data_IF_346296719820
#
_entry.id   IF_346296719820
#
_cell.length_a   1.000
_cell.length_b   1.000
_cell.length_c   1.000
_cell.angle_alpha   90.00
_cell.angle_beta   90.00
_cell.angle_gamma   90.00
#
_symmetry.space_group_name_H-M   'P 1'
#
loop_
_entity.id
_entity.type
_entity.pdbx_description
1 polymer ?
#
# COMPACT_ATOMS: atom_id res chain seq x y z
N UNK A 1 -19.79 4.91 5.43
CA UNK A 1 -19.71 4.01 5.25
C UNK A 1 -19.49 2.77 6.39
N UNK A 2 -20.55 1.80 6.74
CA UNK A 2 -20.34 1.46 8.15
C UNK A 2 -20.67 -0.02 7.64
N UNK A 3 -20.04 -1.02 7.71
CA UNK A 3 -20.14 -2.34 7.15
C UNK A 3 -19.64 -2.99 8.73
N UNK A 4 -20.39 -4.12 8.63
CA UNK A 4 -20.28 -5.26 9.57
C UNK A 4 -19.54 -7.10 9.10
N UNK A 5 -18.86 -7.13 9.61
CA UNK A 5 -18.34 -8.41 8.87
C UNK A 5 -17.93 -9.47 10.17
N UNK A 6 -18.56 -10.46 10.14
CA UNK A 6 -18.49 -11.73 10.86
C UNK A 6 -16.40 -12.55 10.85
N UNK A 7 -15.99 -12.47 11.38
CA UNK A 7 -14.83 -13.14 10.85
C UNK A 7 -13.91 -13.89 12.16
N UNK A 8 -13.72 -14.61 12.02
CA UNK A 8 -12.70 -15.56 13.18
C UNK A 8 -10.98 -15.28 13.52
N UNK A 9 -10.93 -15.31 14.94
CA UNK A 9 -9.45 -15.32 14.78
C UNK A 9 -8.39 -15.78 13.95
N UNK A 10 -7.54 -14.71 13.74
CA UNK A 10 -6.26 -14.99 12.63
C UNK A 10 -6.75 -15.31 11.52
N UNK A 11 -8.02 -15.33 10.98
CA UNK A 11 -8.65 -15.88 9.76
C UNK A 11 -8.63 -14.17 9.24
N UNK A 12 -8.37 -14.44 7.83
CA UNK A 12 -7.70 -13.31 6.95
C UNK A 12 -8.88 -12.65 6.14
N UNK A 13 -9.90 -12.12 6.15
CA UNK A 13 -10.94 -11.82 5.57
C UNK A 13 -11.10 -10.72 4.77
N UNK A 14 -11.78 -10.64 3.47
CA UNK A 14 -11.53 -9.68 2.48
C UNK A 14 -12.94 -8.84 2.71
N UNK A 15 -12.90 -7.72 3.01
CA UNK A 15 -13.72 -6.15 3.71
C UNK A 15 -14.21 -5.99 1.90
N UNK A 16 -13.61 -5.83 0.66
CA UNK A 16 -13.70 -4.84 -0.31
C UNK A 16 -13.35 -4.89 -1.28
N UNK A 17 -13.28 -4.09 -2.55
CA UNK A 17 -12.33 -3.68 -2.93
C UNK A 17 -12.90 -2.95 -4.38
N UNK A 18 -12.13 -2.26 -4.93
CA UNK A 18 -12.38 -1.12 -6.45
C UNK A 18 -11.76 -2.19 -7.77
N UNK A 19 -12.63 -2.39 -8.55
CA UNK A 19 -11.77 -2.77 -9.75
C UNK A 19 -12.33 -1.15 -10.86
N UNK A 20 -11.17 -0.54 -11.55
CA UNK A 20 -11.46 0.58 -12.27
C UNK A 20 -10.26 0.19 -13.20
N UNK A 21 -11.54 0.79 -14.43
CA UNK A 21 -10.64 0.38 -16.04
C UNK A 21 -11.00 1.70 -16.49
N UNK A 22 -10.02 3.02 -16.95
CA UNK A 22 -9.92 4.03 -17.35
C UNK A 22 -9.46 4.06 -18.86
N UNK A 23 -10.37 4.24 -19.77
CA UNK A 23 -10.01 4.11 -21.47
C UNK A 23 -9.64 5.92 -22.03
N UNK A 24 -9.08 6.07 -22.43
CA UNK A 24 -8.58 7.51 -22.97
C UNK A 24 -8.24 7.34 -24.00
N UNK A 25 -8.66 7.73 -25.52
CA UNK A 25 -8.28 8.16 -26.37
C UNK A 25 -7.98 9.40 -26.81
N UNK A 26 -7.23 10.13 -27.07
CA UNK A 26 -6.50 11.28 -27.26
C UNK A 26 -6.01 11.45 -28.78
N UNK A 27 -7.10 12.17 -29.50
CA UNK A 27 -6.42 12.47 -31.18
C UNK A 27 -6.25 13.96 -31.55
N UNK A 28 -5.15 14.02 -31.88
CA UNK A 28 -4.60 15.26 -32.48
C UNK A 28 -4.30 15.44 -34.30
N UNK A 29 -5.04 16.05 -35.00
CA UNK A 29 -4.87 16.47 -36.41
C UNK A 29 -4.54 17.79 -36.53
N UNK A 30 -3.98 17.82 -38.21
CA UNK A 30 -3.88 19.03 -38.98
C UNK A 30 -5.05 19.61 -38.94
N UNK A 31 -5.96 20.28 -38.72
CA UNK A 31 -6.92 20.84 -39.82
C UNK A 31 -6.70 21.08 -41.36
N UNK A 32 -7.64 20.61 -42.15
CA UNK A 32 -7.60 20.36 -43.70
C UNK A 32 -7.17 19.15 -43.80
N UNK A 33 -5.36 18.79 -43.76
CA UNK A 33 -5.15 18.12 -44.29
C UNK A 33 -5.07 16.62 -43.20
N UNK A 34 -5.41 16.76 -42.10
CA UNK A 34 -5.74 15.45 -41.38
C UNK A 34 -6.82 14.80 -41.83
N UNK A 35 -7.87 15.43 -42.72
CA UNK A 35 -9.02 14.74 -42.92
C UNK A 35 -9.30 14.47 -44.82
N UNK A 36 -8.08 14.16 -45.18
CA UNK A 36 -7.72 13.87 -46.38
C UNK A 36 -7.80 12.31 -46.85
N UNK A 37 -8.39 11.15 -47.21
CA UNK A 37 -8.61 10.23 -47.52
C UNK A 37 -7.13 9.50 -47.70
N UNK A 38 -6.73 8.56 -47.41
CA UNK A 38 -5.20 8.56 -47.38
C UNK A 38 -4.22 8.65 -46.79
N UNK A 39 -4.05 10.05 -47.04
CA UNK A 39 -2.99 10.69 -46.82
C UNK A 39 -2.89 12.05 -45.15
N UNK A 40 -4.32 11.50 -44.66
CA UNK A 40 -4.79 11.83 -43.66
C UNK A 40 -3.69 11.75 -42.12
N UNK A 41 -3.43 9.87 -42.49
CA UNK A 41 -2.73 9.51 -40.87
C UNK A 41 -0.96 10.33 -41.09
N UNK A 42 -0.52 10.75 -42.22
CA UNK A 42 0.56 11.22 -41.98
C UNK A 42 0.80 12.71 -41.08
N UNK A 43 -0.68 13.25 -41.19
CA UNK A 43 -1.29 14.60 -40.35
C UNK A 43 -2.03 14.52 -39.27
N UNK A 44 -1.97 13.59 -38.66
CA UNK A 44 -2.85 13.24 -37.66
C UNK A 44 -2.21 11.91 -36.75
N UNK A 45 -2.29 12.26 -35.19
CA UNK A 45 -1.83 11.29 -33.94
C UNK A 45 -2.39 10.94 -33.22
N UNK A 46 -2.93 9.66 -32.84
CA UNK A 46 -3.80 9.33 -31.43
C UNK A 46 -3.13 8.12 -30.76
N UNK A 47 -3.22 8.84 -29.29
CA UNK A 47 -2.93 8.11 -28.23
C UNK A 47 -3.80 7.05 -27.93
N UNK A 48 -4.01 5.64 -27.46
CA UNK A 48 -5.07 5.54 -26.97
C UNK A 48 -4.36 4.64 -25.62
N UNK A 49 -4.82 5.17 -24.32
CA UNK A 49 -4.41 4.92 -23.12
C UNK A 49 -4.96 3.70 -22.50
N UNK A 50 -4.88 2.96 -21.90
CA UNK A 50 -5.06 1.94 -20.68
C UNK A 50 -4.86 1.94 -19.61
N UNK A 51 -5.88 2.36 -18.35
CA UNK A 51 -5.61 2.18 -17.13
C UNK A 51 -6.02 1.67 -16.33
N UNK A 52 -5.60 -0.08 -15.55
CA UNK A 52 -6.19 -0.75 -15.43
C UNK A 52 -5.89 0.02 -13.48
N UNK A 53 -6.97 -0.17 -12.56
CA UNK A 53 -6.49 0.05 -11.30
C UNK A 53 -7.45 -1.25 -10.40
N UNK A 54 -6.82 -1.96 -9.72
CA UNK A 54 -7.03 -3.38 -8.99
C UNK A 54 -6.84 -2.74 -6.95
N UNK A 55 -7.60 -2.36 -6.24
CA UNK A 55 -7.46 -2.10 -4.95
C UNK A 55 -8.57 -3.23 -4.16
N UNK A 56 -7.73 -3.93 -3.15
CA UNK A 56 -8.36 -4.59 -2.47
C UNK A 56 -7.94 -4.44 -0.41
N UNK A 57 -9.07 -4.55 -0.06
CA UNK A 57 -8.61 -4.38 0.89
C UNK A 57 -9.00 -5.96 2.46
N UNK A 58 -7.76 -5.59 2.65
CA UNK A 58 -7.91 -7.30 3.70
C UNK A 58 -8.10 -6.79 5.09
N UNK A 59 -8.52 -7.46 6.31
CA UNK A 59 -8.19 -7.49 7.72
C UNK A 59 -8.17 -8.71 8.14
N UNK A 60 -7.69 -8.85 9.06
CA UNK A 60 -6.77 -10.21 9.86
C UNK A 60 -7.06 -9.62 11.95
N UNK A 61 -8.20 -10.34 12.07
CA UNK A 61 -8.43 -10.21 13.56
C UNK A 61 -7.75 -10.91 14.07
N UNK A 62 -7.08 -10.14 15.97
CA UNK A 62 -6.07 -11.10 16.60
C UNK A 62 -7.10 -10.64 17.82
N UNK A 63 -8.23 -11.63 18.60
CA UNK A 63 -7.95 -11.90 19.91
C UNK A 63 -7.06 -11.83 21.12
N UNK A 64 -6.92 -10.80 21.61
CA UNK A 64 -6.00 -10.55 22.93
C UNK A 64 -6.66 -11.08 24.51
N UNK A 65 -6.57 -12.01 24.68
CA UNK A 65 -7.01 -12.64 26.02
C UNK A 65 -7.13 -11.65 27.43
N UNK A 66 -5.82 -11.63 27.41
CA UNK A 66 -5.03 -10.80 28.49
C UNK A 66 -3.23 -9.47 28.22
N UNK A 67 -2.99 -8.93 28.93
CA UNK A 67 -2.28 -7.52 29.06
C UNK A 67 -0.89 -8.57 28.47
N UNK A 68 -0.47 -9.74 29.09
CA UNK A 68 0.48 -10.64 28.83
C UNK A 68 0.43 -10.63 27.08
N UNK A 69 -0.59 -11.12 26.38
CA UNK A 69 -0.90 -11.74 25.25
C UNK A 69 -0.68 -10.44 24.00
N UNK A 70 -1.22 -8.99 24.76
CA UNK A 70 -0.90 -7.65 24.04
C UNK A 70 1.06 -7.47 24.33
N UNK A 71 1.02 -7.43 24.97
CA UNK A 71 2.79 -7.15 25.67
C UNK A 71 3.52 -8.07 24.40
N UNK A 72 3.72 -9.22 24.28
CA UNK A 72 4.15 -9.99 23.85
C UNK A 72 3.90 -10.36 22.35
N UNK A 73 3.06 -9.93 21.70
CA UNK A 73 2.70 -9.57 20.35
C UNK A 73 3.10 -8.62 19.92
N UNK A 74 3.18 -7.45 20.89
CA UNK A 74 3.90 -5.89 20.63
C UNK A 74 5.64 -6.30 20.59
N UNK A 75 6.02 -6.63 21.46
CA UNK A 75 7.20 -6.97 21.88
C UNK A 75 8.04 -7.82 20.46
N UNK A 76 7.14 -8.96 19.43
CA UNK A 76 7.78 -9.72 18.47
C UNK A 76 7.65 -8.80 17.41
N UNK A 77 6.31 -7.92 17.29
CA UNK A 77 5.96 -6.67 16.23
C UNK A 77 7.55 -5.79 16.29
N UNK A 78 7.48 -5.05 17.58
CA UNK A 78 8.73 -4.39 17.34
C UNK A 78 10.04 -5.08 17.21
N UNK A 79 10.61 -5.98 17.20
CA UNK A 79 11.83 -6.74 17.30
C UNK A 79 11.89 -6.68 15.62
N UNK A 80 11.14 -7.27 15.14
CA UNK A 80 10.87 -7.21 13.31
C UNK A 80 10.98 -6.40 12.67
N UNK A 81 10.36 -5.20 13.01
CA UNK A 81 10.63 -3.84 12.55
C UNK A 81 11.54 -3.22 13.03
N UNK A 82 12.55 -3.74 14.08
CA UNK A 82 14.22 -3.18 14.53
C UNK A 82 14.68 -3.77 13.33
N UNK A 83 14.62 -5.21 13.06
CA UNK A 83 15.61 -5.85 12.49
C UNK A 83 15.50 -5.05 11.11
N UNK A 84 14.33 -4.82 10.40
CA UNK A 84 13.79 -4.32 9.30
C UNK A 84 14.68 -2.91 9.17
N UNK A 85 14.51 -2.09 10.27
CA UNK A 85 15.37 -0.67 9.78
C UNK A 85 16.34 -1.06 9.98
N UNK A 86 17.56 -1.70 10.51
CA UNK A 86 18.62 -2.02 10.56
C UNK A 86 19.40 -2.27 9.42
N UNK A 87 18.39 -3.31 8.85
CA UNK A 87 18.67 -4.10 7.25
C UNK A 87 18.72 -2.69 6.67
N UNK A 88 17.35 -1.75 6.39
CA UNK A 88 17.27 -0.66 5.38
C UNK A 88 18.76 0.03 5.64
N UNK A 89 19.16 0.79 6.73
CA UNK A 89 20.07 1.41 6.90
C UNK A 89 21.28 1.27 6.45
N UNK A 90 21.59 -0.13 6.30
CA UNK A 90 23.02 -0.58 6.07
C UNK A 90 22.54 -0.47 4.45
N UNK A 91 22.05 -0.92 3.81
CA UNK A 91 21.84 -0.39 2.35
C UNK A 91 21.72 0.46 1.96
N UNK A 92 21.60 1.58 3.14
CA UNK A 92 22.06 3.13 2.73
C UNK A 92 23.10 3.51 3.24
N UNK A 93 24.23 2.79 3.70
CA UNK A 93 25.24 3.51 4.24
C UNK A 93 25.20 4.37 5.45
N UNK A 94 24.34 4.43 5.97
CA UNK A 94 24.02 5.29 7.09
C UNK A 94 24.49 4.72 8.76
N UNK A 95 24.89 4.81 9.30
CA UNK A 95 25.59 4.90 10.66
C UNK A 95 24.78 3.86 11.36
N UNK A 96 24.43 3.20 12.22
CA UNK A 96 24.18 1.90 13.09
C UNK A 96 23.89 2.64 14.14
N UNK A 97 22.80 2.86 14.56
CA UNK A 97 22.09 3.06 15.96
C UNK A 97 22.26 1.82 17.18
N UNK A 98 23.22 2.24 17.94
CA UNK A 98 24.35 1.40 18.74
C UNK A 98 23.46 0.91 19.84
N UNK A 99 22.13 1.51 20.34
CA UNK A 99 21.30 0.77 21.26
C UNK A 99 19.95 0.94 20.42
N UNK A 100 19.58 -0.85 21.02
CA UNK A 100 18.39 -1.67 20.32
C UNK A 100 17.52 -1.17 21.66
N UNK A 101 16.46 -0.29 21.01
CA UNK A 101 15.26 0.07 22.17
C UNK A 101 14.21 -0.98 22.32
N UNK A 102 14.41 -1.15 24.03
CA UNK A 102 13.42 -2.24 24.29
C UNK A 102 12.31 -1.77 24.24
N UNK A 103 11.33 -2.57 24.08
CA UNK A 103 9.82 -1.81 24.37
C UNK A 103 9.15 -1.78 25.60
N UNK A 104 9.80 -1.87 26.49
CA UNK A 104 9.37 -1.36 27.95
C UNK A 104 9.71 0.61 27.94
N UNK A 105 11.04 0.65 27.22
CA UNK A 105 10.65 2.19 27.34
C UNK A 105 9.65 2.67 26.55
N UNK A 106 9.13 2.63 25.52
CA UNK A 106 7.72 2.67 25.09
C UNK A 106 6.44 3.10 26.17
N UNK A 107 6.74 1.97 27.19
CA UNK A 107 5.15 2.38 28.18
C UNK A 107 5.77 2.79 29.17
N UNK A 108 6.89 3.27 29.73
CA UNK A 108 7.47 4.03 30.56
C UNK A 108 7.16 5.15 30.22
N UNK A 109 7.38 5.87 29.06
CA UNK A 109 6.91 7.14 29.06
C UNK A 109 5.60 7.63 29.20
N UNK A 110 4.45 6.76 29.12
CA UNK A 110 2.89 7.17 29.79
C UNK A 110 2.71 6.82 31.12
N UNK A 111 3.70 6.74 31.79
CA UNK A 111 3.71 6.86 33.66
C UNK A 111 3.82 7.80 33.99
N UNK A 112 3.69 9.34 33.53
CA UNK A 112 3.66 10.48 34.59
C UNK A 112 2.23 10.77 34.60
#
# INVERSE_FOLDING_TARGET
>A
IKTTVLADDGETVVLGGLIKDDYQVSKSKVPLLGDIPVLGRLFSSESETRVKRNLLVFLRPTIMLGKADAVAATTEKFNRLWDVNLEVREKLGLPQEESDPSVDMLFEGRRQ
#
